data_IF_692540596757
#
_entry.id   IF_692540596757
#
_cell.length_a   1.000
_cell.length_b   1.000
_cell.length_c   1.000
_cell.angle_alpha   90.00
_cell.angle_beta   90.00
_cell.angle_gamma   90.00
#
_symmetry.space_group_name_H-M   'P 1'
#
loop_
_entity.id
_entity.type
_entity.pdbx_description
1 polymer ?
#
# COMPACT_ATOMS: atom_id res chain seq x y z
N UNK A 1 -8.94 8.32 15.09
CA UNK A 1 -8.90 8.07 14.61
C UNK A 1 -8.47 6.42 14.77
N UNK A 2 -9.41 5.44 13.61
CA UNK A 2 -8.80 4.13 13.67
C UNK A 2 -7.13 4.17 13.47
N UNK A 3 -6.83 2.98 14.07
CA UNK A 3 -5.10 2.42 13.73
C UNK A 3 -4.48 4.06 13.57
N UNK A 4 -5.03 4.87 14.66
CA UNK A 4 -3.97 5.94 14.78
C UNK A 4 -2.56 5.87 15.21
N UNK A 5 -1.69 4.85 15.49
CA UNK A 5 -0.59 4.23 15.52
C UNK A 5 0.03 3.99 14.12
N UNK A 6 -0.67 3.29 13.22
CA UNK A 6 0.23 3.06 12.12
C UNK A 6 -0.16 3.92 11.38
N UNK A 7 -0.86 4.39 11.04
CA UNK A 7 -2.13 5.36 9.86
C UNK A 7 -1.55 6.91 9.90
N UNK A 8 -0.99 7.19 9.13
CA UNK A 8 -0.70 9.37 8.82
C UNK A 8 -2.19 9.37 8.22
N UNK A 9 -3.28 9.56 9.49
CA UNK A 9 -4.25 10.90 9.03
C UNK A 9 -3.73 11.80 9.28
N UNK A 10 -2.90 12.49 9.02
CA UNK A 10 -2.72 13.71 8.50
C UNK A 10 -2.19 13.66 6.91
N UNK A 11 -2.20 13.05 6.60
CA UNK A 11 -2.26 12.99 4.76
C UNK A 11 -3.24 12.33 4.16
N UNK A 12 -4.31 12.24 5.06
CA UNK A 12 -5.85 11.52 4.25
C UNK A 12 -7.12 12.03 5.11
N UNK A 13 -6.68 13.29 5.89
CA UNK A 13 -7.52 14.17 6.71
C UNK A 13 -7.35 15.19 7.01
N UNK A 14 -8.20 16.51 7.32
CA UNK A 14 -7.66 17.86 7.76
C UNK A 14 -7.93 17.58 8.90
N UNK A 15 -7.33 17.90 9.85
CA UNK A 15 -6.91 17.59 11.44
C UNK A 15 -7.56 19.15 11.87
N UNK A 16 -8.04 19.60 12.68
CA UNK A 16 -8.14 20.68 13.18
C UNK A 16 -7.89 20.45 14.60
N UNK A 17 -7.43 21.79 15.23
CA UNK A 17 -8.00 22.15 16.86
C UNK A 17 -9.20 22.51 16.79
N UNK A 18 -9.92 21.89 17.87
CA UNK A 18 -11.12 22.69 18.48
C UNK A 18 -11.37 24.33 18.59
N UNK A 19 -10.55 24.80 19.02
CA UNK A 19 -9.74 26.05 19.62
C UNK A 19 -10.35 26.83 18.07
N UNK A 20 -10.32 26.72 17.24
CA UNK A 20 -10.13 27.24 15.89
C UNK A 20 -11.25 27.09 15.32
N UNK A 21 -12.38 26.68 15.56
CA UNK A 21 -13.66 25.79 14.82
C UNK A 21 -14.06 26.65 14.16
N UNK A 22 -14.24 28.77 14.31
CA UNK A 22 -14.73 29.47 13.98
C UNK A 22 -13.74 29.66 12.70
N UNK A 23 -13.08 29.07 12.67
CA UNK A 23 -11.88 29.48 11.18
C UNK A 23 -11.63 28.10 10.47
N UNK A 24 -12.28 27.13 10.93
CA UNK A 24 -12.71 25.96 9.73
C UNK A 24 -12.83 26.07 8.66
N UNK A 25 -13.95 27.36 7.99
CA UNK A 25 -14.17 27.76 6.70
C UNK A 25 -13.08 28.40 5.69
N UNK A 26 -11.85 29.06 6.80
CA UNK A 26 -11.47 29.87 6.07
C UNK A 26 -10.63 29.21 5.74
N UNK A 27 -9.90 28.11 6.98
CA UNK A 27 -8.87 26.79 6.58
C UNK A 27 -8.93 26.38 5.44
N UNK A 28 -10.14 25.43 5.59
CA UNK A 28 -10.90 24.30 4.40
C UNK A 28 -10.51 25.18 2.91
N UNK A 29 -10.53 26.30 2.89
CA UNK A 29 -10.89 27.03 1.72
C UNK A 29 -9.60 27.33 1.05
N UNK A 30 -8.84 27.54 1.88
CA UNK A 30 -7.42 28.32 1.84
C UNK A 30 -6.33 26.69 1.19
N UNK A 31 -7.00 25.44 0.99
CA UNK A 31 -6.28 24.27 0.44
C UNK A 31 -6.67 24.28 -0.51
N UNK A 32 -5.39 24.00 -0.99
CA UNK A 32 -4.96 23.90 -2.71
C UNK A 32 -5.47 22.64 -3.34
N UNK A 33 -5.90 22.58 -4.53
CA UNK A 33 -6.51 21.61 -5.35
C UNK A 33 -5.98 20.43 -5.17
N UNK A 34 -4.82 20.31 -5.46
CA UNK A 34 -3.75 19.29 -5.49
C UNK A 34 -4.02 18.74 -4.24
N UNK A 35 -3.35 19.42 -3.05
CA UNK A 35 -3.52 19.47 -1.93
C UNK A 35 -4.91 18.47 -1.20
N UNK A 36 -6.14 19.12 -2.15
CA UNK A 36 -7.70 17.85 -2.34
C UNK A 36 -7.45 16.77 -2.72
N UNK A 37 -7.05 16.62 -4.01
CA UNK A 37 -6.50 15.65 -4.66
C UNK A 37 -5.86 14.16 -3.95
N UNK A 38 -4.68 15.04 -3.44
CA UNK A 38 -3.81 14.07 -2.88
C UNK A 38 -4.31 13.55 -1.54
N UNK A 39 -5.54 13.78 -0.65
CA UNK A 39 -5.81 13.35 0.40
C UNK A 39 -7.09 12.80 -0.30
N UNK A 40 -7.99 12.59 -1.02
CA UNK A 40 -8.52 11.77 -1.69
C UNK A 40 -7.87 10.79 -2.26
N UNK A 41 -7.07 10.86 -3.18
CA UNK A 41 -6.35 9.29 -3.58
C UNK A 41 -5.55 8.74 -2.08
N UNK A 42 -5.18 9.22 -1.29
CA UNK A 42 -4.89 8.26 0.44
C UNK A 42 -5.72 7.61 0.61
N UNK A 43 -7.20 8.73 1.02
CA UNK A 43 -8.27 7.62 1.44
C UNK A 43 -8.50 7.05 0.70
N UNK A 44 -8.92 6.77 -0.50
CA UNK A 44 -8.97 5.83 -1.51
C UNK A 44 -8.40 4.61 -1.00
N UNK A 45 -6.87 4.86 -1.10
CA UNK A 45 -6.09 3.72 -0.94
C UNK A 45 -6.49 3.10 0.91
N UNK A 46 -6.03 4.15 1.85
CA UNK A 46 -6.83 3.70 3.35
C UNK A 46 -7.95 2.72 3.19
N UNK A 47 -8.66 2.92 2.46
CA UNK A 47 -10.28 2.32 2.41
C UNK A 47 -9.89 1.00 1.87
N UNK A 48 -9.26 0.73 0.15
CA UNK A 48 -9.05 -0.29 -0.16
C UNK A 48 -8.17 -1.24 0.56
N UNK A 49 -7.32 -0.70 1.05
CA UNK A 49 -5.93 -1.71 1.85
C UNK A 49 -6.84 -2.08 3.41
N UNK A 50 -7.35 -1.28 4.06
CA UNK A 50 -7.51 -1.52 5.06
C UNK A 50 -9.17 -1.73 5.69
N UNK A 51 -9.89 -1.08 5.38
CA UNK A 51 -11.37 -0.52 5.45
C UNK A 51 -12.75 -0.95 4.91
N UNK A 52 -12.65 -1.36 3.81
CA UNK A 52 -13.30 -1.76 2.83
C UNK A 52 -14.29 -3.11 2.66
N UNK A 53 -13.22 -3.94 3.83
CA UNK A 53 -14.59 -5.05 4.38
C UNK A 53 -14.40 -5.11 5.80
N UNK A 54 -15.22 -5.76 6.63
CA UNK A 54 -15.20 -6.13 8.36
C UNK A 54 -13.59 -7.31 7.99
N UNK A 55 -13.57 -8.14 6.95
CA UNK A 55 -12.34 -9.40 6.79
C UNK A 55 -11.16 -8.12 6.98
N UNK A 56 -11.14 -7.16 6.14
CA UNK A 56 -10.03 -6.56 6.04
C UNK A 56 -9.46 -5.79 7.53
N UNK A 57 -10.68 -5.28 8.34
CA UNK A 57 -10.84 -4.31 9.52
C UNK A 57 -9.99 -6.03 10.40
N UNK A 58 -10.31 -6.69 10.61
CA UNK A 58 -9.78 -7.83 11.11
C UNK A 58 -8.49 -7.98 11.25
N UNK A 59 -8.24 -8.72 9.53
CA UNK A 59 -6.92 -8.59 9.34
C UNK A 59 -5.80 -7.32 9.68
N UNK A 60 -6.19 -6.80 9.38
CA UNK A 60 -5.34 -4.85 9.74
C UNK A 60 -5.07 -5.01 11.49
N UNK A 61 -6.04 -5.93 12.12
CA UNK A 61 -6.04 -5.29 13.54
C UNK A 61 -4.89 -6.46 14.01
N UNK A 62 -5.16 -8.26 13.53
CA UNK A 62 -4.27 -9.10 13.91
C UNK A 62 -2.66 -8.17 13.25
N UNK A 63 -2.42 -8.21 11.94
CA UNK A 63 -1.56 -7.55 11.74
C UNK A 63 -0.69 -6.33 12.22
N UNK A 64 -1.20 -5.57 13.23
CA UNK A 64 -0.70 -4.33 14.09
C UNK A 64 -0.25 -5.26 15.21
N UNK A 65 -1.12 -6.54 16.23
CA UNK A 65 -0.90 -7.16 17.17
C UNK A 65 0.48 -7.78 16.79
N UNK A 66 0.26 -8.55 15.77
CA UNK A 66 1.68 -9.10 15.26
C UNK A 66 3.18 -8.13 14.89
N UNK A 67 3.04 -7.13 14.33
CA UNK A 67 4.26 -6.22 14.65
C UNK A 67 4.65 -5.61 15.91
N UNK A 68 3.64 -5.72 16.98
CA UNK A 68 4.37 -5.44 18.08
C UNK A 68 4.83 -6.50 18.93
N UNK A 69 4.04 -7.50 18.70
CA UNK A 69 4.71 -8.89 19.55
C UNK A 69 6.17 -9.30 18.78
N UNK A 70 5.87 -9.09 17.74
CA UNK A 70 7.69 -9.59 16.63
C UNK A 70 8.14 -8.76 15.88
N UNK A 71 8.66 -7.21 17.19
CA UNK A 71 9.47 -5.76 16.79
C UNK A 71 10.01 -5.68 15.80
N UNK A 72 10.74 -6.85 15.86
CA UNK A 72 12.27 -7.04 14.41
C UNK A 72 11.42 -6.98 13.41
N UNK A 73 10.64 -7.69 13.22
CA UNK A 73 10.13 -8.30 11.39
C UNK A 73 8.42 -6.99 11.61
N UNK A 74 8.73 -6.09 12.54
CA UNK A 74 7.36 -5.43 12.15
C UNK A 74 7.51 -4.19 11.05
N UNK A 75 6.10 -4.06 10.45
CA UNK A 75 6.21 -3.53 9.11
C UNK A 75 6.51 -1.81 9.56
N UNK A 76 6.96 -1.01 8.54
CA UNK A 76 7.53 0.23 8.57
C UNK A 76 6.19 1.02 8.63
N UNK A 77 6.00 2.59 8.91
CA UNK A 77 5.28 3.20 8.32
C UNK A 77 4.71 3.67 7.53
N UNK A 78 6.23 3.85 6.45
CA UNK A 78 6.01 3.37 4.91
C UNK A 78 5.21 2.54 4.35
N UNK A 79 5.09 0.69 4.88
CA UNK A 79 4.56 0.13 4.20
C UNK A 79 3.23 0.09 4.55
N UNK A 80 2.63 0.63 6.03
CA UNK A 80 1.36 1.09 6.04
C UNK A 80 0.58 1.84 5.42
N UNK A 81 1.21 3.42 5.07
CA UNK A 81 0.89 4.46 4.26
C UNK A 81 1.33 4.42 2.77
N UNK A 82 1.64 3.12 2.04
CA UNK A 82 1.60 3.47 0.54
C UNK A 82 1.61 2.28 0.08
N UNK A 83 0.76 2.28 -1.18
CA UNK A 83 1.08 1.27 -2.00
C UNK A 83 1.98 -0.09 -2.05
N UNK A 84 1.91 -1.06 -1.95
CA UNK A 84 0.01 -1.95 -1.70
C UNK A 84 -0.89 -1.97 -0.43
N UNK A 85 0.45 -1.20 0.62
CA UNK A 85 -0.06 -1.55 2.01
C UNK A 85 0.44 -2.63 2.57
N UNK A 86 -0.37 -2.51 4.28
CA UNK A 86 0.91 -3.48 5.45
C UNK A 86 0.33 -4.95 5.08
N UNK A 87 -0.76 -5.13 4.54
CA UNK A 87 -1.21 -6.49 4.93
C UNK A 87 -1.13 -6.83 3.51
N UNK A 88 -0.33 -6.09 2.30
CA UNK A 88 -0.09 -6.50 1.26
C UNK A 88 1.70 -6.70 1.04
N UNK A 89 2.40 -6.53 1.83
CA UNK A 89 3.67 -6.14 2.41
C UNK A 89 4.01 -7.08 3.17
N UNK A 90 5.02 -8.09 2.86
CA UNK A 90 5.50 -8.97 3.49
C UNK A 90 7.19 -8.46 4.41
N UNK A 91 6.73 -8.40 5.45
CA UNK A 91 7.76 -7.88 6.15
C UNK A 91 9.45 -8.67 6.63
N UNK A 92 8.81 -10.06 6.43
CA UNK A 92 9.64 -11.18 7.02
C UNK A 92 10.35 -11.51 5.45
N UNK A 93 10.41 -10.64 4.23
CA UNK A 93 11.14 -10.92 3.05
C UNK A 93 12.39 -9.98 3.55
N UNK A 94 12.16 -8.88 3.64
CA UNK A 94 13.43 -8.02 3.77
C UNK A 94 13.23 -6.91 4.89
N UNK A 95 14.37 -6.48 6.07
CA UNK A 95 13.58 -5.13 7.04
C UNK A 95 14.37 -4.10 6.06
N UNK A 96 14.95 -4.26 4.53
CA UNK A 96 14.96 -2.82 3.71
C UNK A 96 14.13 -2.87 2.57
N UNK A 97 13.87 -1.35 3.19
CA UNK A 97 12.85 -0.91 2.23
C UNK A 97 12.61 -1.13 0.88
N UNK A 98 14.20 -1.13 0.36
CA UNK A 98 14.87 -1.05 -1.19
C UNK A 98 15.18 -1.90 -1.69
N UNK A 99 14.59 -3.27 -1.06
CA UNK A 99 14.68 -4.72 -1.70
C UNK A 99 13.00 -4.90 -2.10
N UNK A 100 12.21 -3.94 -1.75
CA UNK A 100 10.55 -4.00 -2.23
C UNK A 100 10.48 -2.64 -3.81
N UNK A 101 10.25 -3.74 -4.97
CA UNK A 101 10.64 -3.00 -6.12
C UNK A 101 9.35 -1.85 -6.19
N UNK A 102 7.72 -1.83 -5.39
CA UNK A 102 6.85 -0.71 -5.22
C UNK A 102 7.36 0.37 -4.38
N UNK A 103 8.73 0.52 -3.67
CA UNK A 103 8.95 1.87 -3.04
C UNK A 103 10.28 2.11 -3.68
N UNK A 104 10.63 1.79 -5.36
CA UNK A 104 11.74 2.19 -5.80
C UNK A 104 10.99 4.18 -6.25
N UNK A 105 10.69 3.96 -7.00
CA UNK A 105 10.24 5.24 -6.91
C UNK A 105 9.75 6.71 -5.72
N UNK A 106 9.61 6.16 -4.81
CA UNK A 106 9.91 6.99 -3.44
C UNK A 106 11.37 7.21 -2.63
N UNK A 107 12.04 6.05 -2.74
CA UNK A 107 13.18 5.72 -2.37
C UNK A 107 14.74 6.44 -3.51
N UNK A 108 13.84 6.60 -4.92
CA UNK A 108 14.85 7.28 -5.93
C UNK A 108 15.78 6.19 -6.34
N UNK A 109 15.20 4.59 -6.18
CA UNK A 109 16.37 3.43 -6.25
C UNK A 109 16.04 2.84 -7.85
N UNK A 110 16.80 3.06 -8.88
CA UNK A 110 16.96 2.44 -10.19
C UNK A 110 16.66 0.77 -9.76
N UNK A 111 15.57 0.06 -11.12
CA UNK A 111 15.53 -1.12 -11.15
C UNK A 111 16.52 -1.71 -11.76
N UNK A 112 17.10 -2.56 -11.35
CA UNK A 112 18.01 -3.30 -11.87
C UNK A 112 17.49 -3.85 -13.55
N UNK A 113 18.18 -3.63 -14.34
CA UNK A 113 18.10 -4.22 -15.69
C UNK A 113 17.52 -5.39 -15.96
N UNK A 114 17.75 -6.21 -15.24
CA UNK A 114 17.03 -7.70 -15.22
C UNK A 114 16.71 -8.30 -13.95
N UNK A 115 15.64 -9.02 -13.80
CA UNK A 115 15.27 -9.69 -12.26
C UNK A 115 14.35 -10.69 -12.95
N UNK A 116 14.38 -11.76 -11.52
CA UNK A 116 13.78 -12.93 -11.76
C UNK A 116 12.22 -12.63 -10.84
N UNK A 117 11.17 -13.04 -11.18
CA UNK A 117 9.96 -12.81 -10.70
C UNK A 117 9.21 -14.31 -10.43
N UNK A 118 8.44 -14.12 -9.29
CA UNK A 118 7.89 -15.53 -9.39
C UNK A 118 6.54 -15.54 -8.85
N UNK A 119 5.78 -15.86 -9.42
CA UNK A 119 3.61 -15.34 -9.41
C UNK A 119 3.36 -16.49 -8.69
N UNK A 120 3.14 -16.86 -7.29
CA UNK A 120 2.53 -17.54 -6.54
C UNK A 120 1.42 -17.19 -6.40
N UNK A 121 0.31 -18.43 -7.28
CA UNK A 121 -1.08 -18.66 -7.32
C UNK A 121 -1.88 -19.93 -6.42
N UNK A 122 -2.52 -18.77 -5.51
CA UNK A 122 -3.34 -19.38 -4.62
C UNK A 122 -4.55 -19.98 -4.92
N UNK A 123 -5.37 -19.79 -5.58
CA UNK A 123 -6.83 -20.21 -6.54
C UNK A 123 -6.66 -21.05 -7.70
N UNK A 124 -7.27 -21.88 -7.40
CA UNK A 124 -7.34 -22.87 -8.63
C UNK A 124 -7.23 -22.28 -10.30
N UNK A 125 -6.54 -22.53 -11.49
CA UNK A 125 -6.35 -22.17 -12.39
C UNK A 125 -7.55 -22.19 -13.43
N UNK A 126 -8.89 -22.75 -12.69
CA UNK A 126 -9.75 -22.82 -13.88
C UNK A 126 -10.46 -22.32 -15.48
N UNK A 127 -10.19 -21.19 -14.94
CA UNK A 127 -10.24 -20.63 -16.15
C UNK A 127 -9.71 -19.84 -16.95
N UNK A 128 -9.98 -19.48 -18.38
CA UNK A 128 -8.81 -18.48 -19.14
C UNK A 128 -9.30 -16.88 -19.14
N UNK A 129 -10.21 -16.72 -18.32
CA UNK A 129 -10.92 -15.83 -18.34
C UNK A 129 -10.81 -14.77 -16.54
N UNK A 130 -9.70 -15.27 -15.78
CA UNK A 130 -9.39 -15.49 -14.53
C UNK A 130 -7.66 -14.08 -14.95
N UNK A 131 -8.10 -13.28 -13.84
CA UNK A 131 -7.08 -11.83 -13.86
C UNK A 131 -5.28 -12.50 -14.00
N UNK A 132 -5.27 -13.46 -13.54
CA UNK A 132 -3.90 -14.42 -13.28
C UNK A 132 -3.34 -14.81 -14.66
N UNK A 133 -4.39 -15.74 -15.33
CA UNK A 133 -3.96 -16.17 -16.59
C UNK A 133 -3.69 -14.91 -17.41
N UNK A 134 -4.56 -14.04 -17.47
CA UNK A 134 -4.73 -12.99 -18.54
C UNK A 134 -3.06 -12.38 -18.02
N UNK A 135 -2.58 -12.12 -17.33
CA UNK A 135 -1.86 -11.72 -16.53
C UNK A 135 -0.46 -12.45 -17.12
N UNK A 136 0.04 -14.03 -17.12
CA UNK A 136 0.74 -14.56 -17.69
C UNK A 136 0.63 -14.54 -18.83
N UNK A 137 -0.12 -14.50 -19.54
CA UNK A 137 -0.23 -14.59 -21.22
C UNK A 137 0.21 -13.02 -21.37
N UNK A 138 0.13 -12.08 -20.58
CA UNK A 138 0.37 -10.54 -21.45
C UNK A 138 2.39 -11.09 -20.78
N UNK A 139 2.42 -11.05 -20.00
CA UNK A 139 4.18 -11.07 -19.67
C UNK A 139 4.72 -11.88 -20.26
N UNK A 140 4.04 -13.28 -20.96
CA UNK A 140 4.70 -14.21 -21.89
C UNK A 140 4.73 -13.81 -23.15
N UNK A 141 4.02 -12.75 -23.88
CA UNK A 141 4.14 -12.30 -24.82
C UNK A 141 4.77 -11.22 -25.04
N UNK A 142 5.79 -10.84 -23.81
CA UNK A 142 6.37 -9.43 -23.57
C UNK A 142 7.37 -9.18 -24.32
N UNK A 143 7.97 -8.49 -25.12
CA UNK A 143 9.10 -8.47 -25.69
C UNK A 143 10.49 -7.81 -24.21
N UNK A 144 10.18 -8.33 -23.34
CA UNK A 144 11.39 -7.79 -21.94
C UNK A 144 11.61 -9.24 -21.48
N UNK A 145 10.09 -10.27 -21.33
CA UNK A 145 10.36 -11.42 -21.05
C UNK A 145 11.29 -12.41 -22.08
N UNK A 146 12.60 -13.32 -21.41
CA UNK A 146 12.69 -13.99 -22.19
C UNK A 146 12.93 -15.30 -21.58
N UNK A 147 12.69 -16.47 -21.93
CA UNK A 147 12.35 -17.98 -21.34
C UNK A 147 13.51 -18.37 -21.19
N UNK A 148 14.44 -19.15 -19.88
CA UNK A 148 15.42 -18.94 -19.60
C UNK A 148 15.29 -20.50 -19.87
N UNK A 149 16.40 -21.39 -20.51
CA UNK A 149 16.23 -22.71 -20.68
C UNK A 149 17.18 -23.89 -20.09
#
# INVERSE_FOLDING_TARGET
>A
MPFSEIIRWNTAAVIGDERLLLQIPSTVRSIHQDNILSLRQQTQFLWEAYFSSVERLVLTTLEIIHDRVLQHAARSNLMWNSLPGGLYSLPQYSSYLGDFPFHYAKLGIKPRPKFTAVIHAVTPLVSQSQPILKLLVAVAKSQYCVQVD
#
